data_IF_638730409317
#
_entry.id   IF_638730409317
#
_cell.length_a   1.000
_cell.length_b   1.000
_cell.length_c   1.000
_cell.angle_alpha   90.00
_cell.angle_beta   90.00
_cell.angle_gamma   90.00
#
_symmetry.space_group_name_H-M   'P 1'
#
loop_
_entity.id
_entity.type
_entity.pdbx_description
1 polymer ?
#
# COMPACT_ATOMS: atom_id res chain seq x y z
N UNK A 1 -22.84 -3.48 16.73
CA UNK A 1 -21.74 -3.59 17.44
C UNK A 1 -21.43 -5.08 17.79
N UNK A 2 -22.53 -5.15 18.53
CA UNK A 2 -22.68 -6.56 19.74
C UNK A 2 -22.37 -8.08 18.26
N UNK A 3 -23.13 -8.15 17.20
CA UNK A 3 -22.85 -9.33 16.00
C UNK A 3 -21.83 -9.15 15.83
N UNK A 4 -20.65 -7.74 15.39
CA UNK A 4 -19.95 -8.02 14.99
C UNK A 4 -18.61 -8.09 15.76
N UNK A 5 -18.71 -7.71 17.37
CA UNK A 5 -18.09 -8.36 18.57
C UNK A 5 -17.95 -10.13 18.62
N UNK A 6 -19.06 -10.55 18.28
CA UNK A 6 -19.27 -12.11 18.30
C UNK A 6 -18.77 -13.02 16.62
N UNK A 7 -18.66 -12.25 15.75
CA UNK A 7 -17.81 -12.70 14.58
C UNK A 7 -16.59 -12.62 14.71
N UNK A 8 -15.67 -11.55 15.45
CA UNK A 8 -14.52 -11.10 15.91
C UNK A 8 -14.17 -12.55 16.74
N UNK A 9 -15.04 -13.09 17.70
CA UNK A 9 -14.61 -13.70 18.62
C UNK A 9 -14.39 -14.98 18.32
N UNK A 10 -15.36 -15.32 17.21
CA UNK A 10 -15.93 -16.81 16.48
C UNK A 10 -14.93 -16.80 15.69
N UNK A 11 -14.05 -15.98 14.47
CA UNK A 11 -13.03 -16.04 13.85
C UNK A 11 -11.64 -16.11 14.62
N UNK A 12 -11.29 -15.41 15.53
CA UNK A 12 -10.23 -16.00 16.05
C UNK A 12 -10.19 -16.62 16.81
N UNK A 13 -10.71 -17.35 17.45
CA UNK A 13 -11.00 -18.52 18.19
C UNK A 13 -10.59 -19.89 17.40
N UNK A 14 -11.84 -19.47 16.25
CA UNK A 14 -11.33 -21.01 15.03
C UNK A 14 -10.40 -20.79 14.03
N UNK A 15 -9.06 -19.82 14.65
CA UNK A 15 -7.75 -19.69 13.73
C UNK A 15 -7.15 -20.39 14.82
N UNK A 16 -6.92 -19.93 16.20
CA UNK A 16 -6.18 -20.46 17.10
C UNK A 16 -6.31 -22.00 17.23
N UNK A 17 -8.03 -22.71 17.53
CA UNK A 17 -7.85 -24.24 17.19
C UNK A 17 -7.32 -24.56 15.83
N UNK A 18 -7.34 -24.07 14.91
CA UNK A 18 -7.14 -24.53 13.29
C UNK A 18 -5.96 -24.61 13.62
N UNK A 19 -4.91 -23.72 14.42
CA UNK A 19 -3.38 -23.25 13.94
C UNK A 19 -2.78 -24.22 15.18
N UNK A 20 -3.22 -24.30 16.11
CA UNK A 20 -2.58 -24.66 17.29
C UNK A 20 -2.85 -26.25 17.60
N UNK A 21 -4.20 -26.24 17.68
CA UNK A 21 -5.02 -27.38 18.58
C UNK A 21 -5.49 -28.34 17.42
N UNK A 22 -5.39 -28.64 16.27
CA UNK A 22 -5.18 -28.84 14.73
C UNK A 22 -4.05 -29.93 14.48
N UNK A 23 -5.08 -30.98 13.50
CA UNK A 23 -3.25 -31.55 12.81
C UNK A 23 -3.12 -30.59 12.20
N UNK A 24 -1.77 -31.05 12.07
CA UNK A 24 -0.54 -30.26 11.16
C UNK A 24 -0.65 -30.79 9.77
N UNK A 25 -0.46 -29.50 9.08
CA UNK A 25 -1.31 -30.08 7.38
C UNK A 25 0.39 -30.09 6.30
N UNK A 26 1.22 -29.56 6.90
CA UNK A 26 2.90 -29.64 6.20
C UNK A 26 2.72 -31.52 5.78
N UNK A 27 4.03 -31.39 4.96
CA UNK A 27 5.00 -32.32 4.87
C UNK A 27 5.82 -32.79 5.84
N UNK A 28 6.33 -33.77 5.93
CA UNK A 28 7.37 -34.72 7.12
C UNK A 28 8.21 -33.82 7.37
N UNK A 29 8.86 -33.68 6.40
CA UNK A 29 10.23 -32.60 6.30
C UNK A 29 9.77 -31.38 6.76
N UNK A 30 8.77 -30.56 6.86
CA UNK A 30 8.02 -29.58 7.14
C UNK A 30 8.45 -28.65 8.73
N UNK A 31 8.15 -30.63 8.98
CA UNK A 31 7.47 -30.89 10.52
C UNK A 31 9.28 -30.65 11.37
N UNK A 32 10.20 -31.44 10.39
CA UNK A 32 11.38 -31.40 11.26
C UNK A 32 11.83 -29.39 11.22
N UNK A 33 11.34 -28.56 10.85
CA UNK A 33 12.38 -27.20 11.06
C UNK A 33 11.27 -26.22 11.79
N UNK A 34 10.29 -27.14 12.25
CA UNK A 34 9.11 -26.37 13.30
C UNK A 34 10.14 -25.63 14.52
N UNK A 35 10.84 -24.90 14.74
CA UNK A 35 11.95 -24.37 15.69
C UNK A 35 10.86 -23.58 16.77
N UNK A 36 11.11 -23.21 18.19
CA UNK A 36 10.64 -21.74 18.83
C UNK A 36 11.01 -20.60 18.22
N UNK A 37 10.27 -19.43 18.17
CA UNK A 37 10.92 -18.24 17.86
C UNK A 37 11.93 -17.96 18.82
N UNK A 38 13.15 -17.10 18.45
CA UNK A 38 14.32 -17.02 19.31
C UNK A 38 13.90 -15.98 19.88
N UNK A 39 14.51 -15.68 21.54
CA UNK A 39 14.57 -14.60 21.87
C UNK A 39 14.58 -13.72 21.82
N UNK A 40 15.02 -13.11 20.98
CA UNK A 40 14.57 -11.61 20.24
C UNK A 40 13.48 -11.14 19.40
N UNK A 41 12.34 -12.21 19.25
CA UNK A 41 11.11 -12.26 18.76
C UNK A 41 10.14 -12.23 19.82
N UNK A 42 10.38 -13.63 20.56
CA UNK A 42 9.55 -13.88 22.15
C UNK A 42 9.61 -12.68 23.29
N UNK A 43 10.91 -12.27 23.50
CA UNK A 43 10.95 -10.83 24.41
C UNK A 43 9.84 -9.50 24.58
N UNK A 44 9.90 -9.20 23.18
CA UNK A 44 9.24 -7.84 22.59
C UNK A 44 7.52 -8.49 22.86
N UNK A 45 6.97 -9.59 22.18
CA UNK A 45 5.76 -10.40 22.32
C UNK A 45 5.33 -10.48 23.79
N UNK A 46 6.10 -10.58 24.51
CA UNK A 46 6.02 -11.13 25.82
C UNK A 46 5.86 -9.76 26.83
N UNK A 47 6.90 -8.81 26.59
CA UNK A 47 6.10 -7.29 26.75
C UNK A 47 5.07 -6.71 26.48
N UNK A 48 4.46 -6.82 24.82
CA UNK A 48 3.03 -6.61 24.92
C UNK A 48 1.99 -6.95 25.64
N UNK A 49 2.05 -8.11 25.76
CA UNK A 49 0.99 -8.98 26.18
C UNK A 49 0.58 -8.54 27.51
N UNK A 50 2.07 -7.76 28.89
CA UNK A 50 1.69 -7.85 29.97
C UNK A 50 1.30 -5.90 29.58
N UNK A 51 1.96 -5.19 28.65
CA UNK A 51 1.58 -3.87 28.29
C UNK A 51 -0.35 -3.95 27.79
N UNK A 52 -0.50 -5.35 27.13
CA UNK A 52 -2.01 -5.44 26.97
C UNK A 52 -3.05 -5.37 28.37
N UNK A 53 -2.85 -6.52 29.14
CA UNK A 53 -3.18 -6.29 30.57
C UNK A 53 -3.37 -5.04 31.47
N UNK A 54 -2.03 -4.63 31.21
CA UNK A 54 -2.01 -3.16 31.85
C UNK A 54 -2.72 -2.20 31.27
N UNK A 55 -2.91 -1.96 30.20
CA UNK A 55 -3.63 -1.06 29.38
C UNK A 55 -5.05 -1.87 29.94
N UNK A 56 -5.32 -2.71 29.61
CA UNK A 56 -6.82 -3.09 30.13
C UNK A 56 -7.17 -2.60 31.09
N UNK A 57 -5.92 -2.32 32.56
CA UNK A 57 -6.73 -2.37 33.92
C UNK A 57 -6.23 -0.70 34.07
N UNK A 58 -6.13 0.27 33.22
CA UNK A 58 -5.63 1.39 33.45
C UNK A 58 -7.09 1.97 32.93
N UNK A 59 -8.11 1.36 32.33
CA UNK A 59 -9.42 1.91 32.27
C UNK A 59 -10.54 1.18 32.60
N UNK A 60 -10.83 1.25 33.78
CA UNK A 60 -11.99 -0.01 34.42
C UNK A 60 -13.08 1.14 34.26
N UNK A 61 -14.13 0.39 33.89
CA UNK A 61 -15.02 1.10 33.80
C UNK A 61 -15.63 1.17 35.91
N UNK A 62 -16.66 2.95 35.96
CA UNK A 62 -16.53 3.47 37.35
C UNK A 62 -17.45 2.14 38.37
N UNK A 63 -18.70 1.63 37.38
CA UNK A 63 -18.87 0.34 38.55
C UNK A 63 -18.10 -0.19 38.77
N UNK A 64 -16.71 -0.77 38.26
CA UNK A 64 -16.07 -1.87 38.89
C UNK A 64 -14.70 -1.03 40.16
N UNK A 65 -14.08 0.39 39.83
CA UNK A 65 -13.65 0.94 40.79
C UNK A 65 -14.13 2.25 40.37
N UNK A 66 -14.44 3.23 41.39
CA UNK A 66 -15.02 4.47 41.29
C UNK A 66 -14.04 5.62 40.87
N UNK A 67 -12.72 5.12 40.89
CA UNK A 67 -11.79 5.80 40.22
C UNK A 67 -10.51 5.11 39.23
N UNK A 68 -11.55 4.00 38.59
CA UNK A 68 -11.06 2.89 37.63
C UNK A 68 -10.52 3.84 35.92
N UNK A 69 -10.72 5.09 36.10
CA UNK A 69 -11.13 5.81 34.80
C UNK A 69 -9.83 6.57 34.72
N UNK A 70 -9.12 6.24 34.63
CA UNK A 70 -7.52 7.32 35.06
C UNK A 70 -7.20 8.01 34.03
N UNK A 71 -7.18 6.90 32.56
CA UNK A 71 -7.08 7.87 31.41
C UNK A 71 -7.94 8.54 31.09
N UNK A 72 -9.28 8.50 30.78
CA UNK A 72 -10.10 9.14 30.55
C UNK A 72 -9.82 10.49 31.59
N UNK A 73 -9.66 10.44 32.83
CA UNK A 73 -9.68 11.37 33.77
C UNK A 73 -8.49 12.70 33.24
N UNK A 74 -7.25 11.52 32.76
CA UNK A 74 -5.45 12.26 32.26
C UNK A 74 -6.35 13.46 30.57
N UNK A 75 -7.12 12.57 30.16
CA UNK A 75 -8.16 13.00 28.59
C UNK A 75 -8.71 14.18 28.80
N UNK A 76 -9.80 14.25 30.31
CA UNK A 76 -10.71 14.99 30.05
C UNK A 76 -10.71 16.73 30.39
N UNK A 77 -9.01 17.24 30.49
CA UNK A 77 -8.85 18.98 30.26
C UNK A 77 -8.56 19.06 28.28
N UNK A 78 -8.63 17.94 27.66
CA UNK A 78 -8.03 18.21 26.28
C UNK A 78 -9.09 17.76 25.47
N UNK A 79 -10.02 16.76 25.81
CA UNK A 79 -11.43 15.66 25.13
C UNK A 79 -12.11 16.29 25.86
N UNK A 80 -13.33 17.02 25.68
CA UNK A 80 -14.87 16.93 26.48
C UNK A 80 -15.07 15.41 25.91
N UNK A 81 -15.27 14.67 27.30
CA UNK A 81 -15.68 13.31 27.38
C UNK A 81 -17.60 13.50 27.54
N UNK A 82 -18.30 13.38 26.67
CA UNK A 82 -19.89 13.35 27.42
C UNK A 82 -20.06 12.64 28.15
N UNK A 83 -20.34 12.89 29.34
CA UNK A 83 -20.75 12.19 30.40
C UNK A 83 -22.14 11.40 30.23
N UNK A 84 -22.21 10.44 29.40
CA UNK A 84 -23.38 9.63 29.19
C UNK A 84 -23.68 9.49 30.51
N UNK A 85 -24.88 9.70 31.09
CA UNK A 85 -25.54 8.88 32.72
C UNK A 85 -26.12 7.79 31.94
N UNK A 86 -25.44 6.48 31.91
CA UNK A 86 -26.11 5.57 32.14
C UNK A 86 -25.96 5.11 33.53
N UNK A 87 -27.10 4.68 33.73
CA UNK A 87 -27.85 3.88 34.90
C UNK A 87 -26.71 2.30 35.18
N UNK A 88 -26.11 2.29 36.41
CA UNK A 88 -25.45 1.38 36.47
C UNK A 88 -25.85 0.37 36.55
N UNK A 89 -27.26 -0.24 36.32
CA UNK A 89 -27.48 -1.36 36.51
C UNK A 89 -27.58 -1.59 34.72
N UNK A 90 -27.73 -0.71 33.60
CA UNK A 90 -27.74 -0.94 32.31
C UNK A 90 -26.55 -1.16 31.72
N UNK A 91 -25.52 -0.52 32.56
CA UNK A 91 -23.90 -0.75 32.07
C UNK A 91 -23.42 -2.16 32.40
N UNK A 92 -24.03 -3.23 33.67
CA UNK A 92 -23.38 -3.83 34.09
C UNK A 92 -24.06 -5.20 33.24
N UNK A 93 -25.67 -5.05 33.14
CA UNK A 93 -26.66 -5.49 32.16
C UNK A 93 -25.70 -5.82 30.92
N UNK A 94 -25.31 -4.70 30.07
CA UNK A 94 -24.73 -4.94 28.37
C UNK A 94 -23.65 -5.48 28.59
N UNK A 95 -22.50 -4.89 29.74
CA UNK A 95 -21.06 -6.04 29.81
C UNK A 95 -20.96 -7.22 29.90
N UNK A 96 -22.08 -7.35 30.93
CA UNK A 96 -22.40 -8.75 30.78
C UNK A 96 -22.75 -10.02 29.75
N UNK A 97 -24.22 -9.31 28.96
CA UNK A 97 -24.24 -9.52 27.66
C UNK A 97 -23.81 -9.19 26.64
N UNK A 98 -22.40 -8.52 26.64
CA UNK A 98 -21.81 -8.51 25.50
C UNK A 98 -20.39 -10.03 25.84
N UNK A 99 -19.99 -10.29 26.96
CA UNK A 99 -18.92 -11.22 27.48
C UNK A 99 -19.89 -12.12 27.46
N UNK A 100 -21.27 -13.01 27.79
CA UNK A 100 -21.60 -14.02 27.21
C UNK A 100 -22.17 -14.09 26.21
N UNK A 101 -22.37 -13.13 24.78
CA UNK A 101 -22.58 -13.54 23.84
C UNK A 101 -21.13 -13.70 23.11
N UNK A 102 -19.93 -12.81 23.35
CA UNK A 102 -18.31 -13.57 22.70
C UNK A 102 -18.39 -15.11 23.06
N UNK A 103 -18.70 -15.24 24.73
CA UNK A 103 -18.40 -16.84 25.31
C UNK A 103 -18.94 -18.12 24.18
N UNK A 104 -20.40 -17.18 24.22
CA UNK A 104 -21.19 -18.36 22.85
C UNK A 104 -20.56 -18.52 22.13
N UNK A 105 -19.90 -17.43 21.35
CA UNK A 105 -19.43 -17.13 19.88
C UNK A 105 -17.91 -18.27 19.88
N UNK A 106 -17.41 -18.04 20.95
CA UNK A 106 -16.21 -19.08 20.80
C UNK A 106 -16.34 -20.67 21.10
N UNK A 107 -17.66 -20.59 22.13
CA UNK A 107 -17.86 -22.16 22.20
C UNK A 107 -18.45 -22.49 21.26
N UNK A 108 -19.11 -22.17 20.32
CA UNK A 108 -19.71 -22.27 18.80
C UNK A 108 -18.14 -22.54 18.01
N UNK A 109 -17.18 -21.96 17.67
CA UNK A 109 -16.36 -21.90 17.08
C UNK A 109 -15.68 -23.46 17.17
N UNK A 110 -15.56 -23.49 18.86
CA UNK A 110 -14.75 -24.89 19.53
C UNK A 110 -16.02 -26.44 18.57
N UNK A 111 -16.95 -26.24 18.81
CA UNK A 111 -17.70 -27.78 18.10
C UNK A 111 -17.68 -27.72 17.17
N UNK A 112 -17.55 -26.29 15.91
CA UNK A 112 -17.59 -26.06 14.63
C UNK A 112 -15.89 -27.04 13.97
N UNK A 113 -15.45 -27.38 14.84
CA UNK A 113 -13.98 -27.75 14.42
C UNK A 113 -13.22 -29.12 14.52
N UNK A 114 -13.98 -30.19 14.04
CA UNK A 114 -13.21 -30.97 13.70
C UNK A 114 -13.31 -32.09 12.73
N UNK A 115 -13.17 -30.96 11.33
CA UNK A 115 -12.83 -31.87 10.43
C UNK A 115 -12.78 -30.53 9.01
N UNK A 116 -11.74 -29.99 8.91
CA UNK A 116 -11.71 -29.43 7.35
C UNK A 116 -11.83 -30.01 6.13
N UNK A 117 -13.30 -29.97 5.95
CA UNK A 117 -13.86 -30.45 4.73
C UNK A 117 -13.52 -29.45 3.49
N UNK A 118 -12.31 -30.26 2.27
CA UNK A 118 -12.26 -29.20 0.93
C UNK A 118 -13.97 -29.60 0.28
N UNK A 119 -14.23 -29.34 0.80
CA UNK A 119 -15.42 -28.28 -0.42
C UNK A 119 -16.24 -27.55 -1.03
N UNK A 120 -16.29 -26.76 -1.80
CA UNK A 120 -16.42 -26.25 -2.84
C UNK A 120 -17.49 -25.63 -2.24
N UNK A 121 -17.21 -24.12 -1.62
CA UNK A 121 -18.13 -23.22 -0.80
C UNK A 121 -19.17 -22.99 -1.91
N UNK A 122 -20.12 -23.04 -1.89
CA UNK A 122 -21.01 -22.76 -2.46
C UNK A 122 -22.35 -21.63 -2.24
N UNK A 123 -22.39 -20.72 -3.07
CA UNK A 123 -23.47 -19.46 -2.64
C UNK A 123 -22.76 -17.88 -1.68
N UNK A 124 -23.40 -18.13 -0.59
CA UNK A 124 -23.25 -16.55 0.34
C UNK A 124 -21.37 -17.10 0.83
N UNK A 125 -20.65 -18.29 0.90
CA UNK A 125 -19.72 -18.52 1.32
C UNK A 125 -18.38 -18.49 0.39
N UNK A 126 -18.71 -18.98 -1.22
CA UNK A 126 -18.28 -18.32 -1.84
C UNK A 126 -17.72 -16.94 -2.53
N UNK A 127 -18.76 -15.74 -1.52
CA UNK A 127 -18.58 -14.72 -1.87
C UNK A 127 -18.05 -14.16 -0.70
N UNK A 128 -17.77 -14.36 0.64
CA UNK A 128 -17.16 -14.27 1.70
C UNK A 128 -15.70 -14.98 1.62
N UNK A 129 -15.88 -15.95 0.85
CA UNK A 129 -14.33 -16.27 0.45
C UNK A 129 -13.98 -15.82 -0.86
N UNK A 130 -14.01 -15.20 -1.52
CA UNK A 130 -13.53 -14.25 -2.38
C UNK A 130 -13.69 -12.37 -2.28
N UNK A 131 -13.66 -12.45 -0.88
CA UNK A 131 -13.18 -11.20 -0.31
C UNK A 131 -14.26 -10.28 -0.79
N UNK A 132 -15.92 -10.15 -0.63
CA UNK A 132 -16.72 -10.17 -0.96
C UNK A 132 -16.96 -9.46 -2.40
N UNK A 133 -15.78 -9.88 -3.06
CA UNK A 133 -15.39 -9.34 -4.69
C UNK A 133 -14.76 -7.68 -4.82
N UNK A 134 -14.74 -7.31 -3.38
CA UNK A 134 -14.30 -6.17 -3.79
C UNK A 134 -12.91 -5.63 -4.60
N UNK A 135 -11.84 -6.46 -4.43
CA UNK A 135 -10.30 -6.47 -4.92
C UNK A 135 -10.46 -6.37 -6.53
N UNK A 136 -11.84 -7.53 -6.89
CA UNK A 136 -11.96 -7.88 -8.51
C UNK A 136 -12.94 -6.46 -8.86
N UNK A 137 -13.20 -6.01 -8.31
CA UNK A 137 -13.96 -4.30 -8.67
C UNK A 137 -13.37 -3.37 -9.06
N UNK A 138 -12.22 -3.56 -7.86
CA UNK A 138 -11.49 -2.21 -8.19
C UNK A 138 -10.36 -2.68 -9.00
N UNK A 139 -9.86 -4.00 -9.51
CA UNK A 139 -8.77 -4.36 -10.41
C UNK A 139 -9.61 -3.75 -11.51
N UNK A 140 -10.42 -3.94 -12.03
CA UNK A 140 -11.45 -3.72 -12.95
C UNK A 140 -11.75 -2.77 -13.26
N UNK A 141 -12.14 -1.50 -12.36
CA UNK A 141 -13.01 0.04 -12.56
C UNK A 141 -11.61 0.85 -12.31
N UNK A 142 -10.62 0.62 -11.27
CA UNK A 142 -9.94 1.20 -11.17
C UNK A 142 -8.29 0.96 -12.11
N UNK A 143 -7.84 0.30 -11.23
CA UNK A 143 -6.51 -0.63 -11.89
C UNK A 143 -6.06 -0.88 -13.34
N UNK A 144 -7.36 -1.65 -13.84
CA UNK A 144 -7.46 -1.73 -15.60
C UNK A 144 -7.14 -0.40 -16.46
N UNK A 145 -8.42 0.73 -16.09
CA UNK A 145 -8.52 1.96 -16.64
C UNK A 145 -6.95 2.70 -16.87
N UNK A 146 -6.85 2.79 -15.41
CA UNK A 146 -5.08 3.48 -14.96
C UNK A 146 -3.83 2.66 -15.46
N UNK A 147 -3.86 1.78 -15.39
CA UNK A 147 -2.94 0.73 -16.33
C UNK A 147 -3.04 1.18 -17.73
N UNK A 148 -4.19 1.18 -18.43
CA UNK A 148 -4.92 1.34 -19.95
C UNK A 148 -4.20 3.24 -20.34
N UNK A 149 -4.40 3.62 -19.34
CA UNK A 149 -4.33 4.86 -19.56
C UNK A 149 -2.95 5.03 -19.75
N UNK A 150 -2.14 5.04 -18.30
CA UNK A 150 -0.90 4.80 -18.47
C UNK A 150 0.10 4.54 -19.39
N UNK A 151 -0.16 3.14 -20.19
CA UNK A 151 0.37 2.87 -21.73
C UNK A 151 0.06 3.33 -22.81
N UNK A 152 -1.21 4.32 -22.56
CA UNK A 152 -1.43 5.37 -23.89
C UNK A 152 -0.49 6.56 -24.06
N UNK A 153 -0.57 6.90 -22.46
CA UNK A 153 0.38 8.12 -22.02
C UNK A 153 1.92 8.20 -22.62
N UNK A 154 2.41 6.53 -22.55
CA UNK A 154 3.56 6.36 -22.61
C UNK A 154 4.38 6.26 -23.74
N UNK A 155 3.19 5.74 -24.62
CA UNK A 155 2.84 5.02 -26.29
C UNK A 155 3.16 6.69 -26.58
N UNK A 156 2.37 7.63 -26.67
CA UNK A 156 2.55 8.72 -27.28
C UNK A 156 3.58 9.66 -26.98
N UNK A 157 4.24 9.42 -25.97
CA UNK A 157 5.50 10.25 -25.27
C UNK A 157 6.79 9.68 -26.31
N UNK A 158 6.74 8.40 -26.12
CA UNK A 158 7.82 7.62 -26.78
C UNK A 158 7.77 7.64 -28.02
N UNK A 159 6.33 7.10 -29.09
CA UNK A 159 6.76 7.37 -30.40
C UNK A 159 6.51 8.61 -30.99
N UNK A 160 5.67 9.23 -30.30
CA UNK A 160 5.36 10.18 -31.23
C UNK A 160 6.00 11.83 -30.89
N UNK A 161 6.19 11.44 -29.58
CA UNK A 161 6.87 12.97 -29.38
C UNK A 161 8.99 12.74 -29.21
N UNK A 162 9.31 11.96 -28.37
CA UNK A 162 10.20 10.87 -29.18
C UNK A 162 11.04 11.32 -29.80
N UNK A 163 10.64 10.26 -30.84
CA UNK A 163 10.98 10.33 -31.92
C UNK A 163 10.99 11.17 -32.66
N UNK A 164 9.63 11.99 -32.88
CA UNK A 164 9.68 13.09 -33.20
C UNK A 164 10.90 14.32 -33.61
N UNK A 165 10.97 14.21 -31.96
CA UNK A 165 12.34 15.51 -31.59
C UNK A 165 13.73 14.69 -32.50
N UNK A 166 13.97 13.02 -32.44
CA UNK A 166 15.49 12.95 -32.27
C UNK A 166 15.49 12.77 -33.57
N UNK A 167 14.88 12.24 -34.76
CA UNK A 167 14.43 11.74 -36.31
C UNK A 167 14.63 13.75 -36.86
N UNK A 168 13.63 14.85 -36.09
CA UNK A 168 13.87 15.96 -36.25
C UNK A 168 15.47 16.70 -36.47
N UNK A 169 16.16 16.65 -35.25
CA UNK A 169 17.43 17.26 -35.06
C UNK A 169 18.25 16.58 -36.00
N UNK A 170 18.01 15.24 -36.57
CA UNK A 170 18.80 14.26 -37.45
C UNK A 170 18.47 14.73 -38.83
N UNK A 171 17.32 15.43 -39.39
CA UNK A 171 16.93 15.58 -40.45
C UNK A 171 17.59 17.00 -40.61
N UNK A 172 17.50 17.96 -39.59
CA UNK A 172 18.02 18.95 -39.39
C UNK A 172 19.75 19.39 -39.70
N UNK A 173 20.43 18.44 -39.46
CA UNK A 173 21.70 18.07 -39.55
C UNK A 173 21.70 17.99 -40.46
N UNK A 174 20.94 16.89 -41.38
CA UNK A 174 21.63 16.62 -42.59
C UNK A 174 20.87 17.44 -43.77
N UNK A 175 19.82 18.45 -43.64
CA UNK A 175 19.59 19.58 -44.22
C UNK A 175 20.92 20.37 -44.12
N UNK A 176 21.68 21.20 -43.26
CA UNK A 176 22.15 21.75 -42.68
C UNK A 176 23.70 21.31 -43.98
N UNK A 177 24.15 20.21 -43.38
CA UNK A 177 25.10 18.98 -44.30
C UNK A 177 24.85 19.62 -45.89
N UNK A 178 23.70 19.09 -46.79
CA UNK A 178 23.29 18.82 -47.65
C UNK A 178 23.63 20.30 -48.32
N UNK A 179 23.38 21.61 -47.56
CA UNK A 179 23.45 22.98 -47.64
C UNK A 179 24.45 23.16 -47.68
N UNK A 180 25.78 22.96 -47.04
CA UNK A 180 27.18 23.30 -46.66
C UNK A 180 27.96 22.44 -47.83
N UNK A 181 27.35 21.54 -48.06
CA UNK A 181 27.84 21.05 -49.45
C UNK A 181 27.96 21.39 -50.54
N UNK A 182 26.57 22.42 -51.15
CA UNK A 182 26.69 22.59 -52.49
C UNK A 182 27.49 24.64 -52.06
N UNK A 183 28.04 24.60 -51.31
CA UNK A 183 29.46 25.59 -51.48
C UNK A 183 30.43 25.53 -51.86
N UNK A 184 30.80 23.75 -51.57
CA UNK A 184 32.20 23.24 -51.87
C UNK A 184 31.68 22.87 -53.13
N UNK A 185 31.92 23.77 -54.68
CA UNK A 185 31.84 23.57 -56.11
C UNK A 185 32.77 23.05 -56.74
N UNK A 186 34.05 22.78 -56.30
CA UNK A 186 35.31 22.39 -56.98
C UNK A 186 35.66 23.09 -57.91
N UNK A 187 35.33 24.26 -58.04
CA UNK A 187 35.81 25.01 -59.24
C UNK A 187 37.07 26.21 -58.21
N UNK A 188 38.43 26.07 -58.65
CA UNK A 188 39.60 26.48 -57.88
C UNK A 188 39.25 28.00 -58.04
N UNK A 189 38.70 28.84 -58.98
CA UNK A 189 38.10 30.29 -59.18
C UNK A 189 37.75 30.60 -57.99
N UNK A 190 36.44 30.02 -57.39
CA UNK A 190 35.61 30.34 -56.74
C UNK A 190 36.20 30.21 -55.30
N UNK A 191 37.19 29.23 -54.86
CA UNK A 191 37.73 29.51 -53.87
C UNK A 191 38.99 30.39 -53.35
N UNK A 192 39.67 31.07 -54.30
CA UNK A 192 40.53 31.73 -54.46
C UNK A 192 39.72 33.37 -53.81
N UNK A 193 38.46 33.51 -54.83
CA UNK A 193 37.39 34.55 -54.88
C UNK A 193 36.98 34.61 -52.98
N UNK A 194 36.61 33.54 -52.32
CA UNK A 194 36.09 33.31 -51.07
C UNK A 194 37.44 34.37 -49.87
N UNK A 195 38.60 33.35 -50.42
CA UNK A 195 39.81 33.95 -49.70
C UNK A 195 40.31 35.07 -49.60
N UNK A 196 40.00 35.63 -50.72
CA UNK A 196 40.16 37.13 -51.05
C UNK A 196 39.22 38.17 -50.19
N UNK A 197 37.73 37.55 -50.11
CA UNK A 197 36.88 38.10 -49.68
C UNK A 197 36.98 37.79 -47.80
N UNK A 198 37.59 36.29 -47.52
CA UNK A 198 37.40 36.33 -46.13
C UNK A 198 38.66 37.07 -45.63
N UNK A 199 39.71 37.73 -46.56
CA UNK A 199 41.10 38.32 -45.67
C UNK A 199 40.26 39.57 -45.36
N UNK A 200 39.68 40.68 -46.57
CA UNK A 200 38.81 41.57 -46.58
C UNK A 200 38.36 41.76 -45.19
N UNK A 201 36.93 40.66 -45.00
CA UNK A 201 36.47 40.80 -44.06
C UNK A 201 36.95 40.26 -42.67
N UNK A 202 37.92 40.52 -42.76
CA UNK A 202 38.85 39.72 -41.33
C UNK A 202 39.76 40.62 -40.89
N UNK A 203 40.25 41.50 -41.80
CA UNK A 203 40.87 42.75 -41.73
C UNK A 203 39.95 43.99 -41.13
N UNK A 204 38.69 43.82 -42.03
CA UNK A 204 37.85 45.24 -41.59
C UNK A 204 36.77 44.64 -40.39
N UNK A 205 36.93 43.30 -39.98
CA UNK A 205 36.39 43.16 -38.55
C UNK A 205 37.34 43.81 -37.35
N UNK A 206 38.76 43.35 -37.64
CA UNK A 206 39.94 43.77 -36.94
C UNK A 206 39.87 45.28 -36.65
N UNK A 207 39.90 45.98 -37.75
CA UNK A 207 39.69 47.54 -37.86
C UNK A 207 38.65 48.18 -37.37
N UNK A 208 37.57 47.60 -36.85
CA UNK A 208 36.38 47.88 -36.38
C UNK A 208 36.48 47.40 -35.01
N UNK A 209 37.26 46.13 -34.59
CA UNK A 209 37.71 45.29 -32.78
C UNK A 209 38.20 46.40 -32.02
N UNK A 210 39.36 46.61 -32.98
CA UNK A 210 40.24 47.75 -32.32
C UNK A 210 40.08 49.17 -31.96
N UNK A 211 39.32 49.30 -32.25
CA UNK A 211 38.58 50.70 -32.02
C UNK A 211 37.84 50.79 -30.71
#
# INVERSE_FOLDING_TARGET
MLFGAMLTGFYMFRLLILTFHGKFRGTDEQHHHLHESPAAMTIPLVILAILSVAGGLIELPAVVMENGNLLSQFLSPVIPIPTAHVDHQTEIILMVVATVAVLLAVLLAFFQNKTFKDKTNTGLASVLENKWYVDEIYDYIIVKPLRWLGKKVLAFFESDVLDWLVNGVGKMVQLAGRQLRLVQSGQVGTYVLLMVISIIIFFALQFFVKK
#
